data_IF_779990321041
#
_entry.id   IF_779990321041
#
_cell.length_a   1.000
_cell.length_b   1.000
_cell.length_c   1.000
_cell.angle_alpha   90.00
_cell.angle_beta   90.00
_cell.angle_gamma   90.00
#
_symmetry.space_group_name_H-M   'P 1'
#
loop_
_entity.id
_entity.type
_entity.pdbx_description
1 polymer ?
#
# COMPACT_ATOMS: atom_id res chain seq x y z
N UNK A 1 -43.95 4.76 -14.62
CA UNK A 1 -42.86 5.94 -15.12
C UNK A 1 -41.83 4.66 -15.53
N UNK A 2 -41.43 4.65 -16.69
CA UNK A 2 -40.12 4.17 -17.28
C UNK A 2 -38.99 4.67 -17.39
N UNK A 3 -38.05 4.41 -16.41
CA UNK A 3 -36.52 4.84 -16.29
C UNK A 3 -35.53 4.00 -17.55
N UNK A 4 -35.08 5.16 -18.34
CA UNK A 4 -34.24 4.56 -19.37
C UNK A 4 -33.49 4.16 -18.87
N UNK A 5 -33.08 2.97 -18.63
CA UNK A 5 -31.40 2.42 -18.67
C UNK A 5 -30.32 2.90 -19.38
N UNK A 6 -29.53 3.20 -18.66
CA UNK A 6 -28.25 4.35 -19.79
C UNK A 6 -27.71 2.54 -19.99
N UNK A 7 -27.58 2.69 -21.35
CA UNK A 7 -26.85 1.36 -22.07
C UNK A 7 -24.97 1.31 -21.56
N UNK A 8 -24.39 0.21 -21.86
CA UNK A 8 -23.01 0.41 -21.44
C UNK A 8 -21.96 1.64 -22.16
N UNK A 9 -21.12 2.40 -21.77
CA UNK A 9 -20.12 3.37 -22.22
C UNK A 9 -19.35 2.58 -23.59
N UNK A 10 -18.70 3.20 -24.33
CA UNK A 10 -18.28 2.73 -25.17
C UNK A 10 -16.92 3.05 -25.41
N UNK A 11 -15.62 2.20 -25.26
CA UNK A 11 -14.28 2.76 -24.92
C UNK A 11 -14.19 3.82 -26.12
N UNK A 12 -14.48 4.07 -27.30
CA UNK A 12 -14.03 5.15 -27.69
C UNK A 12 -14.76 6.66 -26.67
N UNK A 13 -15.58 6.62 -26.09
CA UNK A 13 -15.99 7.30 -25.79
C UNK A 13 -15.07 8.13 -24.14
N UNK A 14 -14.22 6.96 -23.98
CA UNK A 14 -13.45 7.22 -22.58
C UNK A 14 -12.13 8.38 -23.10
N UNK A 15 -12.00 7.96 -24.24
CA UNK A 15 -10.92 9.53 -24.65
C UNK A 15 -10.94 10.65 -25.38
N UNK A 16 -12.56 10.93 -25.51
CA UNK A 16 -13.06 11.98 -25.82
C UNK A 16 -12.94 12.98 -24.71
N UNK A 17 -13.83 12.74 -23.42
CA UNK A 17 -14.34 13.67 -22.72
C UNK A 17 -13.20 14.66 -22.08
N UNK A 18 -11.56 14.35 -22.14
CA UNK A 18 -10.78 15.40 -22.03
C UNK A 18 -10.59 16.46 -22.77
N UNK A 19 -11.36 16.55 -24.23
CA UNK A 19 -10.58 17.12 -25.18
C UNK A 19 -12.11 18.55 -25.11
N UNK A 20 -13.08 18.20 -24.24
CA UNK A 20 -13.83 19.35 -24.87
C UNK A 20 -13.50 20.37 -23.55
N UNK A 21 -13.22 20.69 -22.48
CA UNK A 21 -12.61 21.18 -22.11
C UNK A 21 -11.06 22.39 -22.06
N UNK A 22 -10.84 21.86 -23.37
CA UNK A 22 -9.65 22.59 -23.94
C UNK A 22 -9.86 23.72 -24.71
N UNK A 23 -11.10 23.51 -25.56
CA UNK A 23 -11.45 24.44 -26.99
C UNK A 23 -11.91 25.70 -26.78
N UNK A 24 -12.23 25.98 -25.17
CA UNK A 24 -12.89 27.09 -25.18
C UNK A 24 -12.44 28.38 -24.63
N UNK A 25 -10.95 28.91 -24.76
CA UNK A 25 -10.01 29.84 -24.96
C UNK A 25 -9.15 30.19 -26.24
N UNK A 26 -10.18 30.67 -27.25
CA UNK A 26 -9.06 31.57 -28.11
C UNK A 26 -10.25 32.15 -29.31
N UNK A 27 -10.80 32.91 -28.99
CA UNK A 27 -11.10 34.03 -30.19
C UNK A 27 -12.02 35.46 -29.64
N UNK A 28 -11.44 36.54 -29.62
CA UNK A 28 -11.82 38.21 -29.46
C UNK A 28 -10.42 38.70 -29.13
N UNK A 29 -10.49 40.10 -29.38
CA UNK A 29 -9.86 40.64 -30.99
C UNK A 29 -8.91 41.20 -30.44
N UNK A 30 -8.31 42.24 -31.91
CA UNK A 30 -7.56 43.02 -31.92
C UNK A 30 -7.97 44.23 -31.67
N UNK A 31 -6.82 45.11 -31.08
CA UNK A 31 -7.19 46.96 -31.70
C UNK A 31 -8.65 47.90 -30.61
N UNK A 32 -8.64 48.96 -30.73
CA UNK A 32 -7.97 50.11 -30.73
C UNK A 32 -7.09 50.91 -29.36
N UNK A 33 -6.47 51.78 -29.28
CA UNK A 33 -6.01 53.10 -28.30
C UNK A 33 -7.36 53.81 -28.39
N UNK A 34 -7.64 54.71 -27.40
CA UNK A 34 -7.32 56.36 -27.50
C UNK A 34 -7.07 56.82 -25.69
N UNK A 35 -7.12 58.03 -25.44
CA UNK A 35 -6.34 58.58 -24.44
C UNK A 35 -6.93 58.99 -22.77
N UNK A 36 -6.57 58.84 -21.75
CA UNK A 36 -6.71 59.72 -20.64
C UNK A 36 -7.44 61.12 -21.09
N UNK A 37 -7.99 60.70 -19.59
CA UNK A 37 -8.58 62.19 -19.35
C UNK A 37 -9.16 62.44 -17.79
N UNK A 38 -8.82 63.18 -16.83
CA UNK A 38 -8.49 63.28 -15.49
C UNK A 38 -9.82 64.03 -14.75
N UNK A 39 -10.12 63.53 -13.65
CA UNK A 39 -10.95 64.18 -12.25
C UNK A 39 -10.33 63.01 -11.01
N UNK A 40 -9.48 63.22 -9.95
CA UNK A 40 -9.72 64.26 -9.16
C UNK A 40 -10.01 64.41 -7.91
N UNK A 41 -10.02 64.46 -6.70
CA UNK A 41 -10.39 64.95 -5.30
C UNK A 41 -10.76 63.40 -4.12
N UNK A 42 -10.85 62.81 -3.18
CA UNK A 42 -9.62 63.94 -2.40
C UNK A 42 -9.56 62.78 -1.11
N UNK A 43 -8.65 63.09 -0.59
CA UNK A 43 -8.19 63.08 1.03
C UNK A 43 -6.93 61.74 1.34
N UNK A 44 -6.07 61.93 1.93
CA UNK A 44 -5.89 62.12 3.22
C UNK A 44 -5.53 60.96 4.03
N UNK A 45 -4.33 60.36 4.87
CA UNK A 45 -3.40 60.86 4.70
C UNK A 45 -2.31 59.78 5.58
N UNK A 46 -0.94 59.84 5.32
CA UNK A 46 0.08 59.79 6.15
C UNK A 46 0.50 57.65 6.79
N UNK A 47 1.13 57.36 6.72
CA UNK A 47 2.34 57.26 6.79
C UNK A 47 3.50 56.27 7.47
N UNK A 48 4.07 55.89 7.35
CA UNK A 48 5.27 55.88 5.99
C UNK A 48 6.58 54.46 6.04
N UNK A 49 7.19 54.36 4.80
CA UNK A 49 9.02 54.17 4.85
C UNK A 49 8.84 53.04 5.31
N UNK A 50 9.20 52.55 4.09
CA UNK A 50 10.59 51.23 3.56
C UNK A 50 11.75 51.98 3.88
N UNK A 51 13.41 51.15 3.80
CA UNK A 51 13.86 50.73 2.71
C UNK A 51 14.51 49.61 2.61
N UNK A 52 14.88 49.77 1.28
CA UNK A 52 15.79 48.65 0.70
C UNK A 52 17.54 48.45 1.68
N UNK A 53 18.27 47.13 1.15
CA UNK A 53 19.59 47.53 0.26
C UNK A 53 19.64 45.89 -0.25
N UNK A 54 20.26 46.22 -1.80
CA UNK A 54 21.17 45.04 -2.37
C UNK A 54 22.75 44.70 -1.82
N UNK A 55 22.94 43.42 -1.94
CA UNK A 55 24.82 43.56 -1.80
C UNK A 55 25.31 42.43 -3.16
N UNK A 56 26.18 42.16 -3.77
CA UNK A 56 27.11 41.22 -4.37
C UNK A 56 27.53 40.72 -3.72
N UNK A 57 28.57 39.93 -4.79
CA UNK A 57 29.50 38.27 -4.28
C UNK A 57 30.86 39.29 -4.51
N UNK A 58 31.95 38.24 -3.35
CA UNK A 58 33.20 38.19 -4.32
C UNK A 58 34.04 36.72 -3.85
N UNK A 59 34.76 36.37 -4.17
CA UNK A 59 35.09 35.17 -3.88
C UNK A 59 36.69 35.76 -3.43
N UNK A 60 37.47 34.77 -2.85
CA UNK A 60 39.10 34.60 -2.19
C UNK A 60 39.66 32.94 -2.32
N UNK A 61 40.75 32.89 -2.41
CA UNK A 61 41.14 31.16 -2.19
C UNK A 61 42.42 31.98 -0.83
N UNK A 62 43.30 30.94 -0.62
CA UNK A 62 43.83 29.78 -0.41
C UNK A 62 44.59 29.30 0.81
N UNK A 63 45.07 28.06 0.78
CA UNK A 63 46.06 27.07 0.02
C UNK A 63 46.31 25.46 0.40
N UNK A 64 46.53 24.50 0.19
CA UNK A 64 47.13 23.68 0.10
C UNK A 64 48.40 23.19 0.93
N UNK A 65 48.60 22.07 2.55
CA UNK A 65 49.61 21.00 2.21
C UNK A 65 49.08 20.49 3.33
N UNK A 66 48.67 19.09 3.13
CA UNK A 66 50.00 17.87 3.11
C UNK A 66 50.49 17.08 4.45
N UNK A 67 49.74 16.54 5.10
CA UNK A 67 50.40 15.00 5.76
C UNK A 67 49.78 13.82 5.98
N UNK A 68 50.51 12.85 5.48
CA UNK A 68 50.23 11.43 5.98
C UNK A 68 49.85 10.75 7.13
N UNK A 69 48.87 9.95 7.25
CA UNK A 69 49.07 8.86 8.02
C UNK A 69 47.68 8.07 8.29
N UNK A 70 47.44 6.99 8.91
CA UNK A 70 46.52 5.52 9.47
C UNK A 70 45.14 6.00 9.05
N UNK A 71 44.47 5.19 8.00
CA UNK A 71 43.26 4.72 7.85
C UNK A 71 43.71 3.60 8.18
N UNK A 72 43.35 3.23 9.37
CA UNK A 72 43.24 2.11 10.30
C UNK A 72 42.13 2.43 11.67
N UNK A 73 41.26 2.54 11.70
CA UNK A 73 40.02 2.20 12.78
C UNK A 73 38.59 2.06 12.55
N UNK A 74 38.24 3.17 11.30
CA UNK A 74 37.19 3.65 11.43
C UNK A 74 36.12 2.47 11.12
N UNK A 75 35.77 1.91 10.57
CA UNK A 75 35.02 0.17 10.20
C UNK A 75 34.71 -0.19 12.08
N UNK A 76 35.98 0.05 12.67
CA UNK A 76 35.22 -0.93 13.75
C UNK A 76 34.59 -0.08 14.81
N UNK A 77 34.13 0.72 14.37
CA UNK A 77 33.02 1.88 15.33
C UNK A 77 31.89 1.86 14.80
N UNK A 78 31.47 1.88 13.42
CA UNK A 78 30.30 1.32 12.32
C UNK A 78 29.37 0.07 12.84
N UNK A 79 30.24 -0.79 12.96
CA UNK A 79 29.83 -2.55 13.17
C UNK A 79 29.38 -2.10 14.69
N UNK A 80 30.62 -1.70 16.01
CA UNK A 80 29.73 -1.45 16.81
C UNK A 80 28.42 -0.69 16.75
N UNK A 81 28.12 0.27 16.56
CA UNK A 81 27.61 1.20 16.09
C UNK A 81 25.59 0.56 16.22
N UNK A 82 26.06 -0.29 14.71
CA UNK A 82 24.66 -1.35 14.06
C UNK A 82 24.37 -2.19 15.17
N UNK A 83 25.84 -3.14 15.96
CA UNK A 83 25.31 -4.32 17.18
C UNK A 83 24.72 -3.58 17.97
N UNK A 84 24.98 -2.48 18.55
CA UNK A 84 24.40 -1.78 19.95
C UNK A 84 22.98 -1.13 19.56
N UNK A 85 22.66 -0.53 18.03
CA UNK A 85 21.34 -0.47 17.53
C UNK A 85 20.50 -1.91 17.31
N UNK A 86 21.25 -3.05 17.03
CA UNK A 86 20.90 -4.32 17.04
C UNK A 86 19.77 -4.87 18.45
N UNK A 87 21.31 -4.65 19.20
CA UNK A 87 20.94 -5.15 20.74
C UNK A 87 20.05 -4.38 21.65
N UNK A 88 19.74 -3.04 21.02
CA UNK A 88 18.67 -2.18 21.87
C UNK A 88 17.62 -2.11 21.36
N UNK A 89 17.32 -2.60 19.53
CA UNK A 89 16.40 -2.97 19.32
C UNK A 89 15.71 -4.01 19.68
N UNK A 90 16.30 -5.50 20.14
CA UNK A 90 16.20 -6.80 20.83
C UNK A 90 15.87 -6.75 22.41
N UNK A 91 16.23 -5.81 22.64
CA UNK A 91 16.02 -5.23 24.09
C UNK A 91 14.41 -4.74 24.07
N UNK A 92 14.21 -4.12 23.20
CA UNK A 92 12.99 -3.52 23.00
C UNK A 92 11.85 -4.29 22.58
N UNK A 93 12.55 -5.71 21.63
CA UNK A 93 11.43 -6.33 21.40
C UNK A 93 11.27 -7.58 22.63
N UNK A 94 12.06 -7.28 23.20
CA UNK A 94 11.97 -8.23 24.56
C UNK A 94 10.88 -7.88 25.53
N UNK A 95 11.22 -6.39 25.52
CA UNK A 95 10.00 -5.81 26.29
C UNK A 95 8.69 -5.71 25.80
N UNK A 96 8.36 -5.76 24.29
CA UNK A 96 7.52 -6.32 23.64
C UNK A 96 6.47 -7.68 23.28
N UNK A 97 7.24 -8.56 23.52
CA UNK A 97 7.09 -9.72 24.15
C UNK A 97 6.78 -9.95 25.49
N UNK A 98 5.32 -9.78 25.79
CA UNK A 98 4.54 -9.26 26.97
C UNK A 98 3.53 -10.83 26.99
N UNK A 99 4.41 -11.67 27.86
CA UNK A 99 3.81 -12.52 28.09
C UNK A 99 2.48 -12.40 29.00
N UNK A 100 1.46 -12.92 28.79
CA UNK A 100 -0.16 -12.21 28.89
C UNK A 100 -0.56 -12.78 30.59
N UNK A 101 0.67 -13.66 30.92
CA UNK A 101 0.98 -13.70 32.33
C UNK A 101 1.99 -13.12 32.82
N UNK A 102 1.87 -11.96 33.31
CA UNK A 102 2.91 -11.19 34.85
C UNK A 102 2.69 -11.60 35.55
N UNK A 103 3.70 -12.44 36.33
CA UNK A 103 3.59 -13.18 37.51
C UNK A 103 4.05 -11.70 38.54
N UNK A 104 2.89 -11.20 39.46
CA UNK A 104 3.12 -10.34 40.34
C UNK A 104 2.94 -11.52 41.68
N UNK A 105 3.88 -11.49 42.28
CA UNK A 105 4.30 -11.82 44.07
C UNK A 105 3.16 -12.66 43.89
N UNK A 106 3.40 -14.43 43.86
CA UNK A 106 2.89 -15.62 43.99
C UNK A 106 2.65 -15.36 45.84
N UNK A 107 1.44 -16.02 46.76
CA UNK A 107 1.46 -16.04 47.80
C UNK A 107 1.94 -17.56 47.80
N UNK A 108 3.82 -18.02 47.68
CA UNK A 108 4.09 -19.46 47.70
C UNK A 108 3.31 -20.45 46.92
N UNK A 109 4.25 -20.80 46.38
CA UNK A 109 3.77 -22.36 45.13
C UNK A 109 2.69 -23.16 45.60
N UNK A 110 1.76 -23.37 45.48
CA UNK A 110 0.71 -24.62 45.08
C UNK A 110 0.30 -25.11 44.10
N UNK A 111 0.85 -26.32 43.62
CA UNK A 111 1.29 -26.90 42.09
C UNK A 111 -0.12 -27.30 41.82
N UNK A 112 -0.11 -27.35 40.32
CA UNK A 112 -1.06 -26.77 39.27
C UNK A 112 -2.31 -27.65 39.27
N UNK A 113 -2.04 -29.04 40.02
CA UNK A 113 -2.59 -30.14 40.03
C UNK A 113 -4.10 -30.15 41.14
N UNK A 114 -4.04 -29.49 42.21
CA UNK A 114 -5.30 -29.43 43.17
C UNK A 114 -6.26 -27.94 42.52
N UNK A 115 -7.23 -28.51 41.61
CA UNK A 115 -8.44 -27.91 41.73
C UNK A 115 -9.14 -28.07 42.94
N UNK A 116 -8.92 -26.64 44.01
CA UNK A 116 -9.64 -26.69 45.37
C UNK A 116 -11.27 -26.78 45.16
N UNK A 117 -11.62 -27.61 45.07
CA UNK A 117 -13.39 -27.86 45.10
C UNK A 117 -13.30 -27.13 46.98
N UNK A 118 -14.92 -26.83 46.28
CA UNK A 118 -15.49 -25.98 47.80
C UNK A 118 -16.34 -24.98 47.89
N UNK A 119 -16.65 -23.80 49.37
CA UNK A 119 -16.97 -22.85 48.90
C UNK A 119 -16.17 -21.59 48.87
N UNK A 120 -17.09 -20.78 48.05
CA UNK A 120 -16.17 -19.00 47.59
C UNK A 120 -16.21 -18.49 48.53
N UNK A 121 -14.95 -18.32 49.53
CA UNK A 121 -15.03 -17.40 50.68
C UNK A 121 -15.14 -16.11 50.06
N UNK A 122 -14.64 -15.03 49.01
CA UNK A 122 -13.76 -14.14 49.03
C UNK A 122 -14.06 -13.89 47.00
N UNK A 123 -14.45 -12.96 46.56
CA UNK A 123 -13.97 -12.45 45.34
C UNK A 123 -13.96 -11.17 45.38
N UNK A 124 -12.72 -10.75 44.49
CA UNK A 124 -11.99 -9.43 44.31
C UNK A 124 -11.49 -8.81 43.22
N UNK A 125 -11.75 -7.44 43.09
CA UNK A 125 -11.74 -7.08 41.54
C UNK A 125 -10.00 -7.08 41.03
N UNK A 126 -9.20 -7.68 40.32
CA UNK A 126 -7.75 -7.58 39.96
C UNK A 126 -7.68 -5.77 39.80
N UNK A 127 -6.01 -5.70 40.25
CA UNK A 127 -5.54 -4.21 40.53
C UNK A 127 -5.26 -3.78 38.90
N UNK A 128 -4.90 -4.53 37.98
CA UNK A 128 -4.63 -3.92 36.70
C UNK A 128 -5.76 -4.04 35.73
N UNK A 129 -6.83 -4.85 35.67
CA UNK A 129 -7.91 -4.76 35.02
C UNK A 129 -9.38 -5.01 35.63
N UNK A 130 -9.93 -4.07 35.78
CA UNK A 130 -11.20 -3.61 36.41
C UNK A 130 -12.71 -4.76 36.24
N UNK A 131 -12.59 -5.48 34.93
CA UNK A 131 -13.00 -6.18 34.41
C UNK A 131 -12.77 -7.86 34.58
N UNK A 132 -11.88 -8.08 35.88
CA UNK A 132 -11.58 -9.30 35.82
C UNK A 132 -11.63 -9.51 37.20
N UNK A 133 -11.84 -10.14 37.72
CA UNK A 133 -12.54 -10.76 39.56
C UNK A 133 -11.09 -12.27 39.39
N UNK A 134 -10.54 -11.99 40.88
CA UNK A 134 -10.03 -13.22 41.55
C UNK A 134 -11.17 -14.12 42.43
N UNK A 135 -11.25 -15.06 42.08
CA UNK A 135 -11.95 -16.14 43.08
C UNK A 135 -11.10 -16.87 44.41
N UNK A 136 -11.57 -17.12 45.18
CA UNK A 136 -10.88 -17.65 46.16
C UNK A 136 -11.37 -18.64 47.08
N UNK A 137 -11.43 -19.66 46.97
CA UNK A 137 -11.61 -20.55 47.54
C UNK A 137 -11.17 -21.57 49.13
N UNK A 138 -11.95 -21.75 50.17
CA UNK A 138 -11.23 -22.02 51.42
C UNK A 138 -10.29 -20.96 51.73
N UNK A 139 -10.28 -19.64 51.25
CA UNK A 139 -9.17 -18.40 51.62
C UNK A 139 -7.74 -18.50 51.03
N UNK A 140 -7.77 -19.61 49.90
CA UNK A 140 -6.77 -19.80 49.11
C UNK A 140 -7.86 -19.52 47.64
N UNK A 141 -6.20 -18.44 46.84
CA UNK A 141 -6.63 -17.95 45.34
C UNK A 141 -7.01 -19.49 44.38
N UNK A 142 -8.37 -19.86 43.63
CA UNK A 142 -8.37 -20.66 43.11
C UNK A 142 -8.24 -20.11 41.37
N UNK A 143 -8.77 -18.90 40.84
CA UNK A 143 -8.99 -18.81 39.36
C UNK A 143 -9.44 -17.49 39.21
N UNK A 144 -8.61 -17.11 38.24
CA UNK A 144 -9.55 -15.81 37.77
C UNK A 144 -10.62 -15.66 36.56
N UNK A 145 -11.58 -14.99 36.68
CA UNK A 145 -12.93 -14.30 35.80
C UNK A 145 -12.90 -13.69 35.15
N UNK A 146 -13.48 -13.29 34.15
CA UNK A 146 -13.98 -11.93 33.66
C UNK A 146 -15.47 -11.66 34.17
N UNK A 147 -15.51 -10.27 34.24
CA UNK A 147 -17.33 -9.80 34.20
C UNK A 147 -18.25 -10.39 33.80
N UNK A 148 -18.06 -11.20 32.37
CA UNK A 148 -19.19 -11.57 31.56
C UNK A 148 -19.27 -12.98 32.56
N UNK A 149 -18.04 -14.03 32.70
CA UNK A 149 -18.14 -15.39 33.02
C UNK A 149 -18.54 -15.35 34.69
N UNK A 150 -18.35 -14.15 35.31
CA UNK A 150 -18.80 -13.94 36.83
C UNK A 150 -20.15 -14.10 36.53
N UNK A 151 -21.08 -13.13 36.03
CA UNK A 151 -22.83 -13.25 35.70
C UNK A 151 -23.06 -14.46 34.84
N UNK A 152 -22.58 -15.12 33.85
CA UNK A 152 -22.70 -16.24 33.37
C UNK A 152 -22.94 -17.35 34.24
N UNK A 153 -21.92 -17.84 35.59
CA UNK A 153 -22.24 -18.40 36.17
C UNK A 153 -22.84 -18.12 37.89
N UNK A 154 -23.26 -16.54 37.71
CA UNK A 154 -23.66 -16.47 38.87
C UNK A 154 -22.80 -16.38 39.90
N UNK A 155 -21.67 -15.93 39.66
CA UNK A 155 -20.84 -16.73 40.86
C UNK A 155 -21.08 -15.81 42.12
N UNK A 156 -20.82 -15.87 43.22
CA UNK A 156 -21.50 -15.54 44.66
C UNK A 156 -20.20 -15.84 45.84
N UNK A 157 -19.73 -15.01 46.99
CA UNK A 157 -19.47 -15.72 47.88
C UNK A 157 -20.90 -16.67 48.87
N UNK A 158 -20.40 -17.62 49.40
CA UNK A 158 -20.94 -18.93 49.48
C UNK A 158 -21.47 -19.85 48.90
N UNK A 159 -21.31 -19.91 47.74
CA UNK A 159 -22.05 -20.96 46.51
C UNK A 159 -20.39 -22.25 46.28
N UNK A 160 -21.20 -23.26 46.67
CA UNK A 160 -20.16 -24.65 46.46
C UNK A 160 -20.27 -25.01 44.86
N UNK A 161 -18.57 -24.98 44.25
CA UNK A 161 -18.35 -25.53 43.51
C UNK A 161 -17.27 -26.91 43.52
N UNK A 162 -17.74 -27.43 42.78
CA UNK A 162 -16.93 -29.07 42.64
C UNK A 162 -15.84 -28.72 41.29
N UNK A 163 -15.19 -29.53 41.21
CA UNK A 163 -14.12 -29.90 40.10
C UNK A 163 -14.63 -29.65 39.01
N UNK A 164 -15.84 -30.33 38.47
CA UNK A 164 -15.85 -30.40 37.32
C UNK A 164 -17.16 -29.22 36.78
N UNK A 165 -17.72 -28.39 37.37
CA UNK A 165 -18.53 -27.07 37.42
C UNK A 165 -17.02 -25.79 37.37
N UNK A 166 -15.73 -25.76 38.18
CA UNK A 166 -14.62 -25.14 37.86
C UNK A 166 -13.70 -25.38 36.56
N UNK A 167 -13.75 -26.62 36.08
CA UNK A 167 -13.49 -26.88 34.58
C UNK A 167 -14.14 -25.94 33.52
N UNK A 168 -15.70 -26.11 33.82
CA UNK A 168 -16.62 -25.40 33.04
C UNK A 168 -16.00 -24.13 32.62
N UNK A 169 -16.15 -23.26 34.36
CA UNK A 169 -15.99 -22.07 34.65
C UNK A 169 -14.76 -21.39 33.27
N UNK A 170 -13.80 -22.34 34.02
CA UNK A 170 -12.77 -21.93 33.28
C UNK A 170 -12.63 -21.81 31.72
N UNK A 171 -13.19 -22.98 31.39
CA UNK A 171 -13.21 -22.98 29.57
C UNK A 171 -14.23 -22.11 29.37
N UNK A 172 -15.23 -21.45 29.84
CA UNK A 172 -16.08 -20.51 29.37
C UNK A 172 -15.14 -19.45 29.65
N UNK A 173 -14.29 -19.07 30.41
CA UNK A 173 -13.66 -17.55 30.46
C UNK A 173 -12.35 -17.64 29.32
N UNK A 174 -11.72 -18.88 29.24
CA UNK A 174 -10.79 -18.79 28.19
C UNK A 174 -11.64 -18.09 26.60
N UNK A 175 -13.09 -18.75 26.42
CA UNK A 175 -13.38 -18.64 25.35
C UNK A 175 -14.00 -17.26 25.18
N UNK A 176 -14.53 -16.48 26.46
CA UNK A 176 -14.53 -15.02 26.82
C UNK A 176 -13.28 -14.09 26.53
N UNK A 177 -12.26 -14.70 27.06
CA UNK A 177 -10.98 -14.53 26.47
C UNK A 177 -10.49 -14.00 25.51
N UNK A 178 -10.68 -14.92 24.68
CA UNK A 178 -10.29 -15.22 23.18
C UNK A 178 -10.97 -14.22 22.35
N UNK A 179 -12.59 -14.53 23.17
CA UNK A 179 -13.74 -12.99 22.18
C UNK A 179 -13.05 -11.93 22.39
N UNK A 180 -12.73 -11.60 23.42
CA UNK A 180 -12.83 -10.19 23.85
C UNK A 180 -10.96 -9.81 22.65
N UNK A 181 -9.89 -10.64 23.06
CA UNK A 181 -9.11 -10.40 21.77
C UNK A 181 -9.33 -10.09 20.96
N UNK A 182 -10.25 -10.84 20.17
CA UNK A 182 -10.70 -10.53 18.69
C UNK A 182 -11.08 -9.34 18.66
N UNK A 183 -12.05 -9.13 19.25
CA UNK A 183 -13.48 -8.07 19.22
C UNK A 183 -12.13 -6.84 19.22
N UNK A 184 -11.30 -6.86 19.76
CA UNK A 184 -10.34 -5.63 20.56
C UNK A 184 -9.49 -5.64 18.78
N UNK A 185 -9.20 -6.65 18.35
CA UNK A 185 -8.53 -6.90 17.01
C UNK A 185 -9.29 -6.11 15.79
N UNK A 186 -10.37 -6.45 16.19
CA UNK A 186 -11.26 -6.27 14.98
C UNK A 186 -11.92 -4.46 14.88
N UNK A 187 -11.92 -4.13 16.13
CA UNK A 187 -12.19 -2.25 16.50
C UNK A 187 -11.25 -1.74 15.93
N UNK A 188 -9.89 -2.45 15.08
CA UNK A 188 -8.68 -1.42 14.74
C UNK A 188 -9.17 -0.98 13.10
N UNK A 189 -9.59 -2.23 12.35
CA UNK A 189 -9.39 -2.18 11.27
C UNK A 189 -10.43 -3.41 11.25
N UNK A 190 -10.94 -3.56 9.53
CA UNK A 190 -11.88 -5.08 9.14
C UNK A 190 -10.55 -5.90 8.74
N UNK A 191 -11.29 -6.74 8.71
CA UNK A 191 -10.10 -7.95 8.87
C UNK A 191 -11.22 -9.31 8.56
N UNK A 192 -10.28 -10.24 7.14
CA UNK A 192 -10.88 -11.42 6.82
C UNK A 192 -11.03 -12.76 8.41
N UNK A 193 -11.72 -13.72 8.42
CA UNK A 193 -11.54 -14.96 9.19
C UNK A 193 -10.46 -15.05 9.51
N UNK A 194 -9.33 -15.48 8.77
CA UNK A 194 -8.32 -16.06 8.40
C UNK A 194 -7.10 -15.17 9.35
N UNK A 195 -7.39 -13.89 8.97
CA UNK A 195 -6.57 -13.27 9.89
C UNK A 195 -6.76 -13.04 11.24
N UNK A 196 -8.20 -12.97 11.80
CA UNK A 196 -8.45 -13.42 12.81
C UNK A 196 -7.51 -14.48 13.87
N UNK A 197 -7.84 -15.70 12.90
CA UNK A 197 -7.82 -16.93 13.37
C UNK A 197 -6.27 -17.09 13.59
N UNK A 198 -5.72 -16.14 12.20
CA UNK A 198 -4.20 -16.19 12.40
C UNK A 198 -3.58 -15.13 14.00
N UNK A 199 -4.48 -14.40 14.26
CA UNK A 199 -4.45 -13.71 15.40
C UNK A 199 -4.72 -14.05 17.04
N UNK A 200 -5.85 -15.01 16.63
CA UNK A 200 -5.49 -16.06 18.32
C UNK A 200 -4.72 -17.08 18.17
N UNK A 201 -3.89 -17.38 17.42
CA UNK A 201 -3.13 -18.25 17.09
C UNK A 201 -1.78 -17.70 17.52
N UNK A 202 -1.31 -16.62 17.02
CA UNK A 202 -0.42 -15.88 17.65
C UNK A 202 -0.05 -15.52 19.59
N UNK A 203 -1.09 -15.38 20.16
CA UNK A 203 -1.61 -15.62 21.32
C UNK A 203 -1.47 -16.82 21.89
N UNK A 204 -1.54 -18.02 21.29
CA UNK A 204 -1.14 -19.25 21.95
C UNK A 204 -2.63 -19.89 22.18
N UNK A 205 -3.91 -18.98 21.63
CA UNK A 205 -5.19 -19.78 21.99
C UNK A 205 -5.53 -21.18 21.74
N UNK A 206 -5.88 -21.95 22.26
CA UNK A 206 -6.16 -23.35 22.18
C UNK A 206 -7.01 -23.48 20.88
N UNK A 207 -7.16 -24.40 20.29
CA UNK A 207 -7.62 -24.19 18.91
C UNK A 207 -9.62 -24.35 19.04
N UNK A 208 -10.05 -25.31 20.38
CA UNK A 208 -11.46 -25.81 20.10
C UNK A 208 -12.00 -24.10 20.64
N UNK A 209 -10.65 -23.49 21.60
CA UNK A 209 -11.50 -22.17 22.38
C UNK A 209 -11.42 -21.06 21.03
N UNK A 210 -10.35 -21.41 20.02
CA UNK A 210 -10.71 -20.18 18.62
C UNK A 210 -11.87 -20.89 17.83
N UNK A 211 -12.08 -21.80 17.91
CA UNK A 211 -13.34 -21.95 16.98
C UNK A 211 -14.60 -21.61 17.87
N UNK A 212 -15.27 -21.86 18.88
CA UNK A 212 -15.77 -20.98 19.93
C UNK A 212 -15.93 -19.65 19.22
N UNK A 213 -14.94 -18.76 19.90
CA UNK A 213 -14.35 -17.60 19.30
C UNK A 213 -15.24 -16.81 17.74
N UNK A 214 -14.70 -17.52 17.63
CA UNK A 214 -14.76 -17.40 15.61
C UNK A 214 -15.77 -17.58 15.37
N UNK A 215 -16.78 -18.67 16.01
CA UNK A 215 -18.27 -19.42 15.91
C UNK A 215 -18.90 -18.12 16.18
N UNK A 216 -18.86 -17.49 17.70
CA UNK A 216 -19.88 -16.40 17.99
C UNK A 216 -19.20 -15.14 17.62
N UNK A 217 -18.03 -15.10 16.89
CA UNK A 217 -18.01 -13.28 16.20
C UNK A 217 -18.71 -13.54 15.00
N UNK A 218 -19.11 -14.40 14.10
CA UNK A 218 -20.16 -15.05 13.04
C UNK A 218 -21.53 -14.16 13.23
N UNK A 219 -21.42 -15.52 14.36
CA UNK A 219 -23.15 -14.63 14.50
C UNK A 219 -23.70 -13.45 14.53
N UNK A 220 -22.76 -12.45 15.90
CA UNK A 220 -22.99 -11.57 15.84
C UNK A 220 -22.34 -10.30 14.55
N UNK A 221 -22.09 -10.93 13.68
CA UNK A 221 -21.78 -10.41 12.53
C UNK A 221 -20.21 -9.28 12.83
N UNK A 222 -19.82 -9.57 13.42
CA UNK A 222 -18.07 -9.33 13.68
C UNK A 222 -17.26 -10.12 12.47
N UNK A 223 -17.02 -10.71 12.49
CA UNK A 223 -16.73 -11.61 11.05
C UNK A 223 -17.81 -11.53 10.35
N UNK A 224 -17.38 -11.10 8.90
CA UNK A 224 -18.14 -11.40 7.68
C UNK A 224 -16.86 -11.15 6.65
N UNK A 225 -16.68 -12.06 6.22
CA UNK A 225 -15.94 -12.35 5.00
C UNK A 225 -16.39 -11.55 3.51
N UNK A 226 -17.40 -11.45 3.19
CA UNK A 226 -18.05 -11.17 2.41
C UNK A 226 -17.97 -9.49 2.45
N UNK A 227 -18.21 -9.15 3.21
CA UNK A 227 -18.02 -7.63 3.69
C UNK A 227 -16.69 -7.08 3.38
N UNK A 228 -15.87 -7.73 3.99
CA UNK A 228 -14.43 -7.88 4.08
C UNK A 228 -14.06 -7.26 2.75
N UNK A 229 -14.00 -8.71 1.46
CA UNK A 229 -13.99 -8.69 0.56
C UNK A 229 -14.53 -7.80 -0.65
N UNK A 230 -15.72 -7.19 -0.10
CA UNK A 230 -16.13 -6.31 -0.93
C UNK A 230 -15.49 -4.70 -0.65
N UNK A 231 -15.50 -4.37 0.79
CA UNK A 231 -14.64 -3.32 1.11
C UNK A 231 -12.72 -3.54 1.07
N UNK A 232 -12.36 -4.35 0.47
CA UNK A 232 -11.39 -4.70 -0.50
C UNK A 232 -11.35 -4.33 -0.87
N UNK A 233 -12.36 -4.77 -2.20
CA UNK A 233 -12.51 -4.77 -3.86
C UNK A 233 -12.38 -3.14 -4.35
N UNK A 234 -13.79 -2.64 -3.49
CA UNK A 234 -13.76 -0.94 -3.72
C UNK A 234 -12.28 -0.62 -3.01
N UNK A 235 -11.72 -0.58 -2.47
CA UNK A 235 -10.48 0.31 -2.00
C UNK A 235 -9.00 -0.35 -2.77
N UNK A 236 -9.64 -1.82 -3.67
CA UNK A 236 -8.61 -1.83 -4.28
C UNK A 236 -8.43 -1.46 -5.48
N UNK A 237 -9.85 -1.52 -6.40
CA UNK A 237 -10.15 -0.40 -7.37
C UNK A 237 -9.75 0.95 -7.70
N UNK A 238 -10.23 1.56 -6.39
CA UNK A 238 -10.12 3.27 -6.19
C UNK A 238 -8.66 3.69 -6.07
N UNK A 239 -8.00 3.13 -5.03
CA UNK A 239 -6.89 3.80 -4.75
C UNK A 239 -6.01 3.37 -5.41
N UNK A 240 -5.50 1.93 -5.80
CA UNK A 240 -4.20 0.95 -5.93
C UNK A 240 -4.76 0.54 -7.83
N UNK A 241 -5.70 0.77 -8.29
CA UNK A 241 -6.04 0.47 -9.84
C UNK A 241 -5.67 -0.77 -10.28
N UNK A 242 -6.13 -2.03 -9.44
CA UNK A 242 -5.87 -3.17 -9.65
C UNK A 242 -6.70 -3.95 -10.36
N UNK A 243 -6.32 -4.57 -11.16
CA UNK A 243 -7.01 -5.73 -12.07
C UNK A 243 -7.74 -6.83 -11.81
N UNK A 244 -9.26 -7.41 -12.15
CA UNK A 244 -9.59 -8.29 -11.06
C UNK A 244 -8.61 -9.62 -11.02
N UNK A 245 -8.04 -9.82 -11.52
CA UNK A 245 -7.24 -11.19 -11.01
C UNK A 245 -6.73 -11.21 -9.88
N UNK A 246 -5.71 -10.31 -10.05
CA UNK A 246 -4.91 -9.26 -8.62
C UNK A 246 -5.71 -9.18 -7.23
N UNK A 247 -6.82 -9.01 -7.13
CA UNK A 247 -7.92 -8.48 -6.56
C UNK A 247 -8.35 -9.74 -5.96
N UNK A 248 -9.00 -10.58 -6.56
CA UNK A 248 -9.30 -12.17 -6.92
C UNK A 248 -8.06 -12.89 -6.27
N UNK A 249 -7.18 -12.67 -6.07
CA UNK A 249 -6.01 -13.56 -5.64
C UNK A 249 -5.83 -13.03 -4.31
N UNK A 250 -5.57 -12.06 -4.14
CA UNK A 250 -5.46 -11.14 -3.11
C UNK A 250 -6.65 -11.32 -1.42
N UNK A 251 -7.78 -12.02 -2.23
CA UNK A 251 -8.71 -12.22 -1.61
C UNK A 251 -9.11 -13.48 -1.01
N UNK A 252 -8.51 -14.68 -1.90
CA UNK A 252 -8.19 -15.60 -1.96
C UNK A 252 -7.06 -15.82 -0.94
N UNK A 253 -5.32 -15.36 -1.03
CA UNK A 253 -4.58 -15.17 -0.19
C UNK A 253 -4.93 -14.76 1.36
N UNK A 254 -6.07 -14.27 1.56
CA UNK A 254 -6.70 -13.59 2.76
C UNK A 254 -7.74 -14.61 3.29
N UNK A 255 -8.07 -15.90 2.36
CA UNK A 255 -8.48 -16.91 2.95
C UNK A 255 -10.32 -17.36 2.21
N UNK A 256 -10.90 -15.92 2.08
CA UNK A 256 -12.01 -16.19 1.02
C UNK A 256 -12.40 -17.41 0.35
N UNK A 257 -13.60 -17.73 0.31
CA UNK A 257 -13.89 -18.95 -0.23
C UNK A 257 -14.39 -18.38 -1.78
N UNK A 258 -14.51 -19.04 -2.80
CA UNK A 258 -14.60 -18.89 -4.16
C UNK A 258 -16.26 -18.26 -4.36
N UNK A 259 -17.12 -18.24 -3.49
CA UNK A 259 -18.83 -17.90 -3.63
C UNK A 259 -18.59 -16.54 -2.95
N UNK A 260 -17.47 -15.98 -1.97
CA UNK A 260 -17.07 -14.86 -1.22
C UNK A 260 -16.19 -13.73 -2.20
N UNK A 261 -15.74 -14.48 -2.74
CA UNK A 261 -14.52 -13.81 -4.04
C UNK A 261 -15.70 -13.20 -5.02
N UNK A 262 -16.50 -14.20 -5.53
CA UNK A 262 -17.24 -13.48 -6.69
C UNK A 262 -18.28 -12.81 -6.13
N UNK A 263 -19.28 -12.68 -5.06
CA UNK A 263 -19.70 -11.86 -4.12
C UNK A 263 -19.02 -10.46 -4.52
N UNK A 264 -17.69 -10.55 -4.16
CA UNK A 264 -16.88 -9.31 -3.80
C UNK A 264 -16.32 -8.68 -5.23
N UNK A 265 -16.66 -9.40 -6.20
CA UNK A 265 -16.02 -8.72 -7.36
C UNK A 265 -17.44 -8.32 -8.59
N UNK A 266 -18.59 -8.31 -7.99
CA UNK A 266 -19.42 -7.48 -8.25
C UNK A 266 -19.39 -6.16 -7.77
N UNK A 267 -18.70 -5.68 -6.77
CA UNK A 267 -18.30 -4.00 -6.59
C UNK A 267 -17.42 -3.93 -8.04
N UNK A 268 -16.57 -4.38 -8.66
CA UNK A 268 -15.80 -4.10 -9.77
C UNK A 268 -16.66 -4.08 -11.16
N UNK A 269 -17.59 -3.47 -11.74
CA UNK A 269 -18.41 -3.12 -13.14
C UNK A 269 -16.93 -2.95 -14.15
N UNK A 270 -17.36 -3.66 -15.34
CA UNK A 270 -16.28 -3.31 -15.95
C UNK A 270 -16.03 -2.32 -17.07
N UNK A 271 -16.96 -1.09 -16.88
CA UNK A 271 -16.86 0.18 -17.03
C UNK A 271 -15.93 0.82 -16.23
N UNK A 272 -15.74 0.90 -14.68
CA UNK A 272 -14.86 0.93 -14.11
C UNK A 272 -13.68 0.34 -14.34
N UNK A 273 -13.38 -1.10 -14.60
CA UNK A 273 -12.33 -2.19 -14.84
C UNK A 273 -11.53 -1.28 -15.93
N UNK A 274 -12.29 -0.83 -16.86
CA UNK A 274 -11.98 -0.67 -18.47
C UNK A 274 -11.20 1.19 -18.38
N UNK A 275 -11.95 2.15 -17.60
CA UNK A 275 -11.12 3.19 -17.19
C UNK A 275 -10.13 3.19 -16.14
N UNK A 276 -10.15 2.47 -15.26
CA UNK A 276 -8.99 2.04 -14.44
C UNK A 276 -7.80 1.45 -15.20
N UNK A 277 -7.99 0.17 -15.85
CA UNK A 277 -6.69 0.10 -16.66
C UNK A 277 -6.40 1.12 -17.82
N UNK A 278 -7.24 1.72 -18.77
CA UNK A 278 -7.21 2.91 -19.33
C UNK A 278 -6.17 3.60 -18.83
N UNK A 279 -6.54 4.66 -17.93
CA UNK A 279 -5.74 5.50 -16.72
C UNK A 279 -4.13 4.93 -16.77
N UNK A 280 -4.41 4.09 -15.70
CA UNK A 280 -2.87 3.32 -15.50
C UNK A 280 -1.76 2.91 -16.97
N UNK A 281 -2.37 2.27 -17.98
CA UNK A 281 -1.73 2.29 -19.46
C UNK A 281 -1.05 3.35 -19.85
N UNK A 282 -2.08 4.55 -20.12
CA UNK A 282 -1.68 5.98 -20.57
C UNK A 282 -0.48 6.33 -20.06
N UNK A 283 -1.10 6.59 -19.00
CA UNK A 283 0.05 7.21 -18.22
C UNK A 283 1.62 6.43 -17.94
N UNK A 284 1.96 4.91 -18.32
CA UNK A 284 2.92 3.87 -18.36
C UNK A 284 3.43 4.26 -19.46
N UNK A 285 2.63 4.07 -20.50
CA UNK A 285 3.36 4.38 -21.89
C UNK A 285 3.25 5.38 -22.66
N UNK A 286 3.20 6.72 -22.29
CA UNK A 286 3.72 8.04 -22.33
C UNK A 286 5.00 8.02 -21.91
N UNK A 287 5.12 7.45 -20.32
CA UNK A 287 6.54 7.48 -19.57
C UNK A 287 7.92 6.48 -20.42
N UNK A 288 6.98 5.56 -20.91
CA UNK A 288 7.87 4.76 -21.75
C UNK A 288 8.59 5.59 -23.36
N UNK A 289 7.44 5.74 -23.75
CA UNK A 289 7.09 6.00 -25.15
C UNK A 289 8.88 6.93 -25.17
N UNK A 290 9.04 8.09 -24.15
CA UNK A 290 10.03 8.99 -24.10
C UNK A 290 11.54 8.21 -23.61
N UNK A 291 11.60 6.78 -23.75
CA UNK A 291 12.93 6.52 -23.20
C UNK A 291 12.90 4.80 -24.44
N UNK A 292 12.33 4.53 -25.39
CA UNK A 292 12.03 3.25 -25.88
C UNK A 292 11.46 3.32 -27.35
N UNK A 293 11.87 2.81 -28.12
CA UNK A 293 10.82 2.42 -29.05
C UNK A 293 9.23 2.48 -28.87
N UNK A 294 8.35 2.94 -29.59
CA UNK A 294 7.17 2.50 -29.82
C UNK A 294 6.49 1.16 -29.55
N UNK A 295 7.14 0.21 -30.21
CA UNK A 295 7.02 -1.29 -30.02
C UNK A 295 7.47 -1.67 -28.28
N UNK A 296 8.88 -0.85 -27.88
CA UNK A 296 9.22 -1.79 -26.90
C UNK A 296 8.57 -1.24 -25.88
N UNK A 297 8.05 0.10 -25.48
CA UNK A 297 7.14 1.00 -25.07
C UNK A 297 5.71 0.14 -24.70
N UNK A 298 4.99 -0.26 -25.79
CA UNK A 298 3.66 -1.29 -25.80
C UNK A 298 4.31 -2.30 -25.07
N UNK A 299 5.29 -2.93 -25.42
CA UNK A 299 5.58 -4.54 -25.22
C UNK A 299 5.64 -4.39 -23.40
N UNK A 300 6.27 -2.99 -22.78
CA UNK A 300 6.25 -3.23 -21.46
C UNK A 300 5.31 -2.86 -20.93
N UNK A 301 4.21 -1.95 -21.46
CA UNK A 301 3.25 -1.39 -20.84
C UNK A 301 1.83 -2.50 -21.14
N UNK A 302 1.87 -3.42 -21.89
CA UNK A 302 1.26 -4.83 -21.78
C UNK A 302 1.73 -5.62 -20.50
N UNK A 303 3.19 -5.81 -20.17
CA UNK A 303 3.74 -6.74 -19.00
C UNK A 303 3.02 -5.74 -17.89
N UNK A 304 3.53 -4.61 -17.97
CA UNK A 304 2.69 -4.03 -16.31
C UNK A 304 1.30 -4.10 -16.42
N UNK A 305 0.62 -3.94 -17.15
CA UNK A 305 -1.22 -4.88 -17.48
C UNK A 305 -1.56 -5.87 -16.48
N UNK A 306 -0.78 -6.87 -17.13
CA UNK A 306 -0.54 -8.39 -16.66
C UNK A 306 -0.18 -8.10 -15.11
N UNK A 307 0.74 -7.09 -14.96
CA UNK A 307 1.30 -7.44 -13.32
C UNK A 307 0.19 -6.78 -12.48
N UNK A 308 -0.28 -6.12 -13.23
CA UNK A 308 -1.29 -5.10 -12.06
C UNK A 308 -3.14 -6.15 -12.49
N UNK A 309 -3.08 -6.87 -13.17
CA UNK A 309 -4.31 -7.99 -12.84
C UNK A 309 -5.09 -8.11 -13.68
N UNK A 310 -4.80 -7.30 -14.99
CA UNK A 310 -5.85 -6.81 -15.99
C UNK A 310 -6.01 -7.99 -16.86
N UNK A 311 -6.87 -8.83 -17.51
CA UNK A 311 -7.89 -9.48 -18.37
C UNK A 311 -6.76 -9.33 -19.92
N UNK A 312 -6.42 -10.22 -21.08
CA UNK A 312 -5.48 -10.26 -21.72
C UNK A 312 -6.17 -9.45 -23.01
N UNK A 313 -7.28 -9.83 -23.16
CA UNK A 313 -8.44 -9.14 -24.32
C UNK A 313 -8.44 -7.97 -23.67
N UNK A 314 -8.74 -7.29 -22.79
CA UNK A 314 -9.03 -5.44 -22.54
C UNK A 314 -7.56 -5.44 -22.58
N UNK A 315 -6.21 -5.71 -22.30
CA UNK A 315 -5.22 -5.27 -22.43
C UNK A 315 -4.75 -5.14 -23.81
N UNK A 316 -5.01 -6.20 -25.24
CA UNK A 316 -4.80 -5.82 -26.34
C UNK A 316 -5.56 -4.56 -27.23
N UNK A 317 -6.87 -4.75 -26.55
CA UNK A 317 -7.58 -3.72 -27.28
C UNK A 317 -7.45 -2.15 -26.65
N UNK A 318 -6.77 -1.83 -25.75
CA UNK A 318 -6.52 -0.96 -24.73
C UNK A 318 -5.31 -0.52 -25.59
N UNK A 319 -4.08 -1.62 -25.88
CA UNK A 319 -2.74 -0.89 -26.37
C UNK A 319 -2.90 -1.13 -27.79
N UNK A 320 -3.79 -1.74 -28.81
CA UNK A 320 -3.82 -0.92 -30.02
C UNK A 320 -4.70 0.60 -29.89
N UNK A 321 -5.67 0.43 -29.30
CA UNK A 321 -6.14 2.12 -28.84
C UNK A 321 -4.97 3.25 -28.72
N UNK A 322 -4.06 2.76 -27.95
CA UNK A 322 -2.79 3.49 -27.34
C UNK A 322 -1.68 3.89 -28.28
N UNK A 323 -1.50 2.72 -29.34
CA UNK A 323 -0.61 2.38 -30.04
C UNK A 323 -1.11 3.43 -31.61
N UNK A 324 -2.48 3.40 -31.56
CA UNK A 324 -3.27 4.35 -32.71
C UNK A 324 -2.75 5.75 -32.55
N UNK A 325 -3.47 5.85 -31.29
CA UNK A 325 -3.07 7.94 -30.54
C UNK A 325 -2.01 8.04 -30.24
N UNK A 326 -0.99 7.72 -29.81
CA UNK A 326 0.60 8.16 -29.77
C UNK A 326 1.46 7.73 -30.28
N UNK A 327 1.18 7.40 -31.84
CA UNK A 327 2.10 7.59 -32.77
C UNK A 327 2.38 8.71 -33.25
N UNK A 328 3.76 9.54 -32.53
CA UNK A 328 4.78 10.34 -32.99
C UNK A 328 6.39 9.94 -33.50
N UNK A 329 6.46 10.16 -34.60
CA UNK A 329 7.63 9.74 -35.01
C UNK A 329 8.73 10.84 -34.97
N UNK A 330 8.61 11.66 -34.79
CA UNK A 330 9.74 12.77 -34.34
C UNK A 330 10.19 12.64 -32.80
N UNK A 331 8.89 12.04 -31.87
CA UNK A 331 9.25 11.74 -30.41
C UNK A 331 10.44 10.19 -30.69
N UNK A 332 9.85 9.33 -31.50
CA UNK A 332 10.45 7.87 -31.64
C UNK A 332 11.70 8.53 -31.96
N UNK A 333 12.07 9.43 -33.36
CA UNK A 333 13.28 9.87 -33.56
C UNK A 333 14.47 9.93 -32.80
N UNK A 334 13.78 11.13 -31.77
CA UNK A 334 14.69 11.75 -30.95
C UNK A 334 15.02 11.22 -29.81
N UNK A 335 14.02 9.85 -29.63
CA UNK A 335 14.60 8.52 -28.36
C UNK A 335 15.61 7.73 -29.36
N UNK A 336 15.26 7.26 -30.72
CA UNK A 336 16.17 6.35 -31.31
C UNK A 336 17.46 7.56 -31.69
N UNK A 337 18.03 8.40 -32.01
CA UNK A 337 19.12 9.50 -31.96
C UNK A 337 20.20 9.27 -30.74
N UNK A 338 19.00 9.34 -29.47
CA UNK A 338 20.10 9.25 -28.54
C UNK A 338 20.66 7.95 -28.09
N UNK A 339 19.76 6.74 -28.76
CA UNK A 339 20.35 5.37 -28.53
C UNK A 339 21.28 5.34 -29.60
N UNK A 340 21.57 5.60 -30.87
CA UNK A 340 22.33 5.63 -32.04
C UNK A 340 23.95 6.27 -31.60
N UNK A 341 23.85 7.62 -31.01
CA UNK A 341 25.39 7.67 -30.84
C UNK A 341 25.64 6.88 -29.11
N UNK A 342 24.87 6.65 -28.75
CA UNK A 342 24.96 5.62 -27.40
C UNK A 342 25.91 4.56 -27.92
N UNK A 343 25.12 3.97 -29.30
CA UNK A 343 25.89 3.07 -29.69
C UNK A 343 26.98 3.14 -30.56
N UNK A 344 26.65 3.94 -31.25
CA UNK A 344 28.32 4.45 -32.10
C UNK A 344 29.55 4.84 -31.06
N UNK A 345 29.11 5.50 -30.02
CA UNK A 345 30.09 5.51 -29.06
C UNK A 345 30.47 4.40 -28.66
N UNK A 346 29.73 3.21 -28.15
CA UNK A 346 30.43 2.30 -27.43
C UNK A 346 30.81 1.37 -28.97
N UNK A 347 30.74 1.66 -29.87
CA UNK A 347 31.34 0.30 -31.03
C UNK A 347 32.44 1.20 -31.83
N UNK A 348 32.65 2.30 -31.64
CA UNK A 348 34.13 3.23 -32.12
C UNK A 348 35.51 2.61 -32.53
N UNK A 349 35.55 1.35 -32.17
CA UNK A 349 36.54 0.43 -32.84
C UNK A 349 36.33 -0.17 -33.94
N UNK A 350 35.17 -0.13 -34.26
CA UNK A 350 34.86 -0.43 -35.82
C UNK A 350 34.56 0.51 -36.53
N UNK A 351 34.65 0.05 -37.93
CA UNK A 351 34.62 1.00 -38.65
C UNK A 351 33.96 0.91 -40.42
N UNK A 352 33.26 1.51 -41.09
CA UNK A 352 32.55 2.04 -41.97
C UNK A 352 31.25 0.92 -41.44
N UNK A 353 30.98 -0.17 -42.92
CA UNK A 353 29.69 -0.74 -42.63
C UNK A 353 29.95 -2.35 -41.94
N UNK A 354 30.80 -2.24 -40.83
CA UNK A 354 30.83 -3.15 -40.36
C UNK A 354 30.64 -2.30 -38.76
N UNK A 355 30.80 -1.15 -38.70
CA UNK A 355 30.13 -0.32 -37.41
C UNK A 355 28.93 -0.56 -37.92
N UNK A 356 28.44 -0.12 -39.08
CA UNK A 356 27.15 0.65 -39.76
C UNK A 356 25.78 -0.64 -39.04
N UNK A 357 26.33 -2.00 -39.54
CA UNK A 357 25.63 -3.19 -39.60
C UNK A 357 25.03 -3.72 -38.09
N UNK A 358 26.51 -2.98 -37.27
CA UNK A 358 26.16 -3.46 -35.85
C UNK A 358 25.43 -2.53 -34.96
N UNK A 359 25.88 -1.32 -35.30
CA UNK A 359 24.74 -0.25 -34.30
C UNK A 359 23.12 -0.58 -35.27
N UNK A 360 22.76 -0.97 -36.85
CA UNK A 360 21.78 -1.37 -36.92
C UNK A 360 20.99 -2.80 -36.02
N UNK A 361 21.53 -3.48 -36.46
CA UNK A 361 21.37 -4.72 -35.81
C UNK A 361 20.96 -4.52 -33.93
N UNK A 362 21.23 -3.53 -33.09
CA UNK A 362 21.45 -3.06 -31.77
C UNK A 362 20.05 -2.22 -32.01
N UNK A 363 19.85 -1.29 -33.10
CA UNK A 363 18.70 -0.44 -32.70
C UNK A 363 17.10 -1.14 -33.13
N UNK A 364 17.40 -2.14 -34.35
CA UNK A 364 16.66 -2.99 -34.51
C UNK A 364 16.18 -4.08 -33.47
N UNK A 365 17.12 -4.41 -32.97
CA UNK A 365 16.48 -5.01 -31.44
C UNK A 365 16.13 -4.14 -30.19
N UNK A 366 16.66 -3.11 -30.19
CA UNK A 366 15.76 -2.47 -29.73
C UNK A 366 14.78 -1.93 -30.24
N UNK A 367 13.86 -2.61 -31.04
CA UNK A 367 12.57 -2.53 -31.53
C UNK A 367 12.29 -1.12 -32.37
N UNK A 368 13.44 -0.71 -33.09
CA UNK A 368 12.64 0.50 -34.26
C UNK A 368 12.92 0.17 -35.07
N UNK A 369 11.95 0.49 -36.26
CA UNK A 369 11.54 0.21 -37.12
C UNK A 369 12.99 0.44 -38.75
N UNK A 370 13.05 -0.08 -38.91
CA UNK A 370 14.06 -0.19 -40.08
C UNK A 370 14.46 1.25 -41.28
N UNK A 371 13.47 1.77 -41.30
CA UNK A 371 13.08 2.83 -42.10
C UNK A 371 13.36 4.13 -41.72
N UNK A 372 13.17 4.49 -39.90
CA UNK A 372 13.25 5.31 -38.91
C UNK A 372 15.13 5.09 -38.55
N UNK A 373 15.90 4.01 -38.70
CA UNK A 373 16.64 3.49 -38.43
C UNK A 373 17.93 3.89 -39.61
N UNK A 374 17.56 4.09 -40.76
CA UNK A 374 18.31 4.31 -41.77
C UNK A 374 18.09 6.08 -41.99
N UNK A 375 16.97 6.69 -41.69
CA UNK A 375 16.94 8.28 -41.52
C UNK A 375 17.72 9.05 -40.96
N UNK A 376 17.79 8.33 -39.48
CA UNK A 376 18.68 8.37 -38.38
C UNK A 376 19.92 8.18 -38.38
N UNK A 377 20.39 7.48 -38.94
CA UNK A 377 21.87 7.60 -39.54
C UNK A 377 22.40 8.00 -41.01
N UNK A 378 21.06 8.52 -42.09
CA UNK A 378 21.24 9.40 -42.69
C UNK A 378 21.51 10.64 -42.26
N UNK A 379 20.88 11.39 -41.27
CA UNK A 379 20.95 12.64 -40.21
C UNK A 379 21.96 12.19 -39.67
N UNK A 380 22.67 11.51 -38.50
CA UNK A 380 24.14 11.38 -38.27
C UNK A 380 25.38 11.23 -39.12
N UNK A 381 25.61 10.75 -40.07
CA UNK A 381 26.49 11.27 -41.61
C UNK A 381 26.31 12.57 -41.82
N UNK A 382 25.44 13.01 -42.05
CA UNK A 382 25.20 14.64 -42.43
C UNK A 382 25.33 15.50 -41.30
N UNK A 383 25.72 15.35 -40.07
CA UNK A 383 25.79 16.08 -39.10
C UNK A 383 27.32 15.48 -38.66
N UNK A 384 28.25 14.55 -39.25
CA UNK A 384 29.50 14.66 -38.34
C UNK A 384 30.64 14.62 -39.85
N UNK A 385 30.31 14.37 -41.15
CA UNK A 385 31.26 14.82 -42.67
C UNK A 385 31.61 16.47 -42.09
#
# INVERSE_FOLDING_TARGET
MTGKKRGPMKLSDIGNTKQSSKAAVDKKSKQDSYTREKHSDNGLSEGGQSPSYQKKARVKQTPRHQTSANIEDSASTADNLASDLLAKAEGLRAQKANPLFQEGELPTETSEDEVVAGEITLIEVQKKNKKRFNVYIKGQFAFGVSENTLVKFALHKGQVLDKDFIADIQQIDKEDYAYQLAVRFLSHQLRSEKEVRAKLNEEEIEPEVMEKAVAKLKEVKLIDDTMFGQAYTRTAMNINKKGPNVIARELKNKGLGEDEIDQSMNEYDRDTEVENAYVIAEKYFQKQLRKASHRNASQKTKQYLVQKGFDSDLIQDLMQQLADHYHDEDQELAVLQKDLEKYMRRYKKLSGRELTFKVKGMLYNKGYPSELINQALEIYEEENE
#
